data_IF_298220147053
#
_entry.id   IF_298220147053
#
_cell.length_a   1.000
_cell.length_b   1.000
_cell.length_c   1.000
_cell.angle_alpha   90.00
_cell.angle_beta   90.00
_cell.angle_gamma   90.00
#
_symmetry.space_group_name_H-M   'P 1'
#
loop_
_entity.id
_entity.type
_entity.pdbx_description
1 polymer ?
#
# COMPACT_ATOMS: atom_id res chain seq x y z
N UNK A 1 52.10 -34.63 13.07
CA UNK A 1 53.82 -34.50 11.99
C UNK A 1 53.21 -34.00 11.18
N UNK A 2 53.37 -32.94 10.41
CA UNK A 2 53.32 -32.12 9.14
C UNK A 2 51.67 -31.74 8.53
N UNK A 3 51.58 -30.80 8.58
CA UNK A 3 51.27 -29.52 7.98
C UNK A 3 51.10 -29.53 6.70
N UNK A 4 50.04 -28.76 6.43
CA UNK A 4 49.66 -28.04 5.27
C UNK A 4 48.63 -26.79 5.30
N UNK A 5 49.03 -25.44 5.67
CA UNK A 5 48.46 -24.63 6.22
C UNK A 5 48.42 -23.54 5.21
N UNK A 6 47.43 -23.08 4.62
CA UNK A 6 47.52 -21.73 3.74
C UNK A 6 46.16 -20.98 4.42
N UNK A 7 46.71 -19.81 4.63
CA UNK A 7 45.45 -18.82 5.71
C UNK A 7 45.91 -17.92 3.98
N UNK A 8 44.43 -17.06 3.40
CA UNK A 8 44.56 -15.58 3.36
C UNK A 8 43.58 -14.75 3.80
N UNK A 9 44.07 -14.04 4.04
CA UNK A 9 43.26 -13.12 4.60
C UNK A 9 44.48 -11.73 4.12
N UNK A 10 44.16 -10.52 3.49
CA UNK A 10 43.96 -9.19 3.61
C UNK A 10 43.05 -8.33 2.78
N UNK A 11 42.77 -7.22 3.43
CA UNK A 11 42.36 -6.20 2.98
C UNK A 11 42.64 -5.73 1.80
N UNK A 12 41.34 -4.52 1.40
CA UNK A 12 41.70 -3.52 2.01
C UNK A 12 39.91 -2.54 1.07
N UNK A 13 39.64 -1.33 1.31
CA UNK A 13 39.70 -0.62 2.11
C UNK A 13 38.16 0.25 1.87
N UNK A 14 38.30 0.99 3.56
CA UNK A 14 37.31 1.83 3.97
C UNK A 14 38.15 3.43 3.54
N UNK A 15 37.32 4.23 3.22
CA UNK A 15 37.24 5.26 3.05
C UNK A 15 37.03 5.91 2.02
N UNK A 16 36.20 7.70 1.77
CA UNK A 16 35.94 8.64 2.07
C UNK A 16 34.74 9.51 1.55
N UNK A 17 33.65 9.97 2.95
CA UNK A 17 33.26 11.25 2.62
C UNK A 17 34.06 12.17 3.47
N UNK A 18 34.09 12.53 2.27
CA UNK A 18 34.68 14.13 2.57
C UNK A 18 34.84 15.06 1.64
N UNK A 19 33.78 16.07 1.35
CA UNK A 19 33.57 17.31 0.95
C UNK A 19 32.98 17.75 1.79
N UNK A 20 33.50 18.48 2.68
CA UNK A 20 33.21 19.93 3.66
C UNK A 20 33.90 20.77 2.66
N UNK A 21 33.24 22.10 2.98
CA UNK A 21 33.37 23.33 2.78
C UNK A 21 35.27 23.62 2.23
N UNK A 22 35.15 23.96 1.00
CA UNK A 22 36.34 25.05 0.78
C UNK A 22 36.40 25.58 -0.95
N UNK A 23 35.54 27.02 -0.74
CA UNK A 23 35.97 27.65 -1.87
C UNK A 23 35.55 29.37 -1.64
N UNK A 24 36.50 29.28 -1.01
CA UNK A 24 36.29 31.33 -0.29
C UNK A 24 37.56 31.49 -1.31
N UNK A 25 37.62 32.51 -2.28
CA UNK A 25 38.25 32.99 -2.96
C UNK A 25 37.48 34.33 -3.41
N UNK A 26 37.77 35.30 -2.91
CA UNK A 26 37.32 36.88 -3.51
C UNK A 26 37.58 36.78 -5.29
N UNK A 27 35.79 37.43 -5.66
CA UNK A 27 36.39 38.31 -6.96
C UNK A 27 34.97 39.50 -6.46
N UNK A 28 35.29 40.72 -6.83
CA UNK A 28 34.83 41.69 -6.61
C UNK A 28 34.94 42.38 -8.24
N UNK A 29 33.36 42.31 -7.99
CA UNK A 29 32.52 42.99 -9.50
C UNK A 29 31.16 43.39 -9.27
N UNK A 30 30.56 44.76 -9.06
CA UNK A 30 29.14 45.24 -9.20
C UNK A 30 28.06 44.69 -9.81
N UNK A 31 27.25 45.11 -8.99
CA UNK A 31 25.78 45.65 -8.78
C UNK A 31 25.15 44.45 -9.89
N UNK A 32 24.00 43.81 -9.15
CA UNK A 32 22.62 44.20 -9.44
C UNK A 32 21.42 43.37 -8.22
N UNK A 33 21.65 44.04 -7.21
CA UNK A 33 19.95 43.12 -6.32
C UNK A 33 19.26 43.17 -6.66
N UNK A 34 18.59 42.11 -6.73
CA UNK A 34 17.16 41.18 -7.35
C UNK A 34 16.87 40.50 -6.41
N UNK A 35 16.42 40.46 -5.15
CA UNK A 35 15.71 39.88 -4.15
C UNK A 35 15.05 39.03 -4.68
N UNK A 36 15.51 37.38 -4.37
CA UNK A 36 14.52 35.96 -4.63
C UNK A 36 13.06 36.24 -4.07
N UNK A 37 12.22 36.10 -5.26
CA UNK A 37 11.02 36.31 -5.31
C UNK A 37 10.48 34.82 -4.37
N UNK A 38 10.64 35.17 -3.10
CA UNK A 38 9.97 34.10 -1.98
C UNK A 38 8.69 34.41 -2.15
N UNK A 39 8.10 32.79 -2.70
CA UNK A 39 6.89 32.95 -3.36
C UNK A 39 5.33 32.69 -2.07
N UNK A 40 5.20 33.39 -1.68
CA UNK A 40 4.45 33.55 -0.32
C UNK A 40 3.47 32.64 -0.36
N UNK A 41 3.54 31.41 0.47
CA UNK A 41 2.68 30.52 0.40
C UNK A 41 0.84 31.10 0.05
N UNK A 42 0.07 31.10 -0.66
CA UNK A 42 -1.00 31.22 -0.62
C UNK A 42 -2.09 30.98 0.57
N UNK A 43 -2.28 32.13 1.70
CA UNK A 43 -3.01 31.73 2.60
C UNK A 43 -4.52 31.41 2.33
N UNK A 44 -4.67 29.49 2.97
CA UNK A 44 -6.19 28.94 2.44
C UNK A 44 -7.02 30.20 3.10
N UNK A 45 -7.94 30.49 2.07
CA UNK A 45 -9.26 31.00 2.18
C UNK A 45 -9.79 30.74 3.77
N UNK A 46 -10.15 31.27 4.45
CA UNK A 46 -10.82 30.67 5.63
C UNK A 46 -12.35 30.87 5.13
N UNK A 47 -13.10 29.71 5.48
CA UNK A 47 -14.61 30.09 5.40
C UNK A 47 -14.86 30.79 6.66
N UNK A 48 -15.93 31.43 6.46
CA UNK A 48 -16.59 32.39 7.43
C UNK A 48 -18.16 31.14 8.18
N UNK A 49 -17.47 31.07 9.44
CA UNK A 49 -18.65 30.04 9.69
C UNK A 49 -20.01 30.45 9.51
N UNK A 50 -20.88 29.87 9.50
CA UNK A 50 -22.76 29.94 9.30
C UNK A 50 -22.73 31.26 10.63
N UNK A 51 -22.70 30.69 11.44
CA UNK A 51 -23.06 31.52 12.89
C UNK A 51 -22.38 33.06 12.34
N UNK A 52 -21.13 33.56 12.10
CA UNK A 52 -20.48 34.66 11.89
C UNK A 52 -21.65 35.37 10.49
N UNK A 53 -21.82 34.31 9.75
CA UNK A 53 -22.58 34.78 8.39
C UNK A 53 -23.43 36.13 9.02
N UNK A 54 -24.51 35.31 9.96
CA UNK A 54 -25.76 35.40 10.16
C UNK A 54 -25.66 36.74 11.11
N UNK A 55 -24.94 36.83 11.75
CA UNK A 55 -24.32 37.83 12.50
C UNK A 55 -23.80 39.16 11.78
N UNK A 56 -22.97 38.72 10.61
CA UNK A 56 -22.93 40.00 9.55
C UNK A 56 -23.87 40.32 9.13
N UNK A 57 -24.89 39.40 8.70
CA UNK A 57 -26.21 40.23 8.40
C UNK A 57 -26.98 41.06 9.33
N UNK A 58 -27.16 40.77 10.75
CA UNK A 58 -27.43 41.06 11.57
C UNK A 58 -27.29 42.41 11.57
N UNK A 59 -26.27 42.74 11.96
CA UNK A 59 -26.16 44.32 12.09
C UNK A 59 -25.91 44.75 11.43
N UNK A 60 -25.63 44.67 10.25
CA UNK A 60 -25.75 45.08 8.63
C UNK A 60 -27.38 45.72 8.70
N UNK A 61 -28.36 44.96 8.80
CA UNK A 61 -29.70 45.17 9.20
C UNK A 61 -30.50 45.94 9.96
N UNK A 62 -28.85 46.23 11.19
CA UNK A 62 -29.23 47.33 12.19
C UNK A 62 -28.75 48.54 12.12
N UNK A 63 -27.87 48.61 10.63
CA UNK A 63 -27.39 49.88 10.25
C UNK A 63 -25.88 50.29 10.87
N UNK A 64 -25.40 49.05 10.89
CA UNK A 64 -23.89 48.78 11.22
C UNK A 64 -22.98 49.54 9.97
N UNK A 65 -21.90 50.35 9.74
CA UNK A 65 -21.28 50.45 8.92
C UNK A 65 -20.42 49.00 8.67
N UNK A 66 -20.08 48.89 7.28
CA UNK A 66 -19.53 47.50 6.95
C UNK A 66 -18.21 47.39 7.12
N UNK A 67 -17.25 48.68 7.41
CA UNK A 67 -16.36 48.86 7.98
C UNK A 67 -16.13 48.14 9.34
N UNK A 68 -17.29 48.72 10.23
CA UNK A 68 -17.49 48.46 11.46
C UNK A 68 -17.49 46.94 11.71
N UNK A 69 -17.96 46.22 10.69
CA UNK A 69 -18.86 44.96 10.99
C UNK A 69 -17.57 44.21 10.37
N UNK A 70 -17.06 44.60 9.33
CA UNK A 70 -15.64 43.79 9.20
C UNK A 70 -14.22 43.87 10.11
N UNK A 71 -14.41 44.70 10.75
CA UNK A 71 -13.30 44.93 12.34
C UNK A 71 -13.84 44.23 13.03
N UNK A 72 -14.96 44.29 13.65
CA UNK A 72 -15.74 43.88 14.79
C UNK A 72 -15.39 41.95 14.99
N UNK A 73 -15.50 41.45 13.42
CA UNK A 73 -15.36 40.04 13.02
C UNK A 73 -13.97 39.86 13.09
N UNK A 74 -13.44 40.40 12.19
CA UNK A 74 -11.92 40.62 12.22
C UNK A 74 -11.73 39.91 10.69
N UNK A 75 -13.02 40.18 9.84
CA UNK A 75 -12.75 39.79 8.78
C UNK A 75 -12.64 40.64 7.52
N UNK A 76 -12.13 39.76 6.12
CA UNK A 76 -11.78 40.45 5.00
C UNK A 76 -13.02 41.85 4.79
N UNK A 77 -12.92 43.08 4.99
CA UNK A 77 -13.96 43.91 4.51
C UNK A 77 -14.39 43.28 2.87
N UNK A 78 -13.85 42.63 2.00
CA UNK A 78 -14.53 42.47 0.75
C UNK A 78 -14.92 40.59 0.90
N UNK A 79 -14.92 40.18 2.04
CA UNK A 79 -15.65 39.14 2.77
C UNK A 79 -16.90 39.31 2.93
N UNK A 80 -16.95 40.50 3.90
CA UNK A 80 -17.83 40.37 4.76
C UNK A 80 -19.31 41.59 3.37
N UNK A 81 -18.79 42.49 2.97
CA UNK A 81 -19.38 42.88 1.70
C UNK A 81 -20.34 41.76 0.52
N UNK A 82 -19.21 40.74 0.79
CA UNK A 82 -20.01 39.97 -0.50
C UNK A 82 -20.43 38.95 0.05
N UNK A 83 -20.66 38.46 1.36
CA UNK A 83 -21.54 37.99 1.84
C UNK A 83 -22.86 38.87 1.88
N UNK A 84 -22.78 40.11 2.31
CA UNK A 84 -24.03 40.96 2.04
C UNK A 84 -24.39 41.11 1.37
N UNK A 85 -23.73 41.11 -0.02
CA UNK A 85 -24.46 41.44 -1.18
C UNK A 85 -25.29 40.20 -1.82
N UNK A 86 -24.69 38.94 -1.26
CA UNK A 86 -25.05 37.93 -1.94
C UNK A 86 -26.84 37.53 -0.96
N UNK A 87 -26.90 37.63 0.17
CA UNK A 87 -28.34 37.86 0.95
C UNK A 87 -28.99 38.78 0.31
N UNK A 88 -28.56 40.05 0.12
CA UNK A 88 -29.10 41.06 -0.46
C UNK A 88 -29.66 41.18 -1.80
N UNK A 89 -29.25 40.12 -2.57
CA UNK A 89 -29.53 39.62 -3.85
C UNK A 89 -30.49 38.18 -3.61
N UNK A 90 -30.20 37.30 -2.91
CA UNK A 90 -30.66 35.82 -2.62
C UNK A 90 -31.93 35.32 -1.27
N UNK A 91 -31.63 35.99 -0.51
CA UNK A 91 -31.87 36.33 0.69
C UNK A 91 -31.61 35.04 1.38
N UNK A 92 -30.63 34.48 1.07
CA UNK A 92 -29.88 33.23 1.86
C UNK A 92 -28.40 33.35 2.73
N UNK A 93 -28.37 33.18 3.86
CA UNK A 93 -27.15 32.82 4.32
C UNK A 93 -26.08 31.90 4.15
N UNK A 94 -26.45 30.51 3.58
CA UNK A 94 -26.03 29.58 3.39
C UNK A 94 -25.01 30.03 1.69
N UNK A 95 -24.02 29.00 2.54
CA UNK A 95 -23.15 29.36 0.72
C UNK A 95 -23.47 27.38 0.43
N UNK A 96 -23.53 27.39 -1.13
CA UNK A 96 -23.76 26.58 -1.53
C UNK A 96 -22.65 25.42 -1.73
N UNK A 97 -22.80 23.92 -1.85
CA UNK A 97 -21.57 23.57 -1.60
C UNK A 97 -20.71 23.45 -3.17
N UNK A 98 -19.43 23.95 -2.96
CA UNK A 98 -18.59 24.21 -3.74
C UNK A 98 -18.61 23.33 -4.89
N UNK A 99 -18.60 23.51 -6.13
CA UNK A 99 -18.34 22.20 -7.31
C UNK A 99 -19.03 22.39 -8.02
N UNK A 100 -18.84 21.99 -9.48
CA UNK A 100 -20.17 21.33 -10.26
C UNK A 100 -19.87 20.04 -10.61
N UNK A 101 -21.09 19.24 -11.83
CA UNK A 101 -20.95 18.20 -11.48
C UNK A 101 -20.06 17.41 -12.39
N UNK A 102 -19.65 16.73 -11.28
CA UNK A 102 -18.39 15.48 -11.51
C UNK A 102 -18.89 13.95 -12.03
N UNK A 103 -19.39 13.77 -13.06
CA UNK A 103 -20.11 12.45 -13.21
C UNK A 103 -18.92 11.54 -13.82
N UNK A 104 -18.62 10.49 -13.12
CA UNK A 104 -18.27 9.66 -13.56
C UNK A 104 -18.14 9.09 -14.64
N UNK A 105 -16.67 9.09 -15.27
CA UNK A 105 -16.36 8.69 -16.94
C UNK A 105 -16.95 6.75 -16.69
N UNK A 106 -16.93 6.52 -15.02
CA UNK A 106 -17.12 4.83 -14.99
C UNK A 106 -19.18 5.00 -14.78
N UNK A 107 -19.98 4.31 -15.75
CA UNK A 107 -21.15 4.44 -15.53
C UNK A 107 -21.33 3.17 -15.14
N UNK A 108 -22.29 2.57 -14.28
CA UNK A 108 -22.89 1.58 -13.48
C UNK A 108 -22.93 0.39 -14.48
N UNK A 109 -23.11 -0.05 -15.36
CA UNK A 109 -23.24 -0.90 -16.19
C UNK A 109 -21.75 -1.36 -16.65
N UNK A 110 -20.55 -0.03 -16.96
CA UNK A 110 -19.35 -0.61 -16.87
C UNK A 110 -18.88 -1.33 -15.28
N UNK A 111 -19.13 -0.71 -14.40
CA UNK A 111 -18.60 -1.46 -12.79
C UNK A 111 -18.92 -2.39 -13.05
N UNK A 112 -20.50 -3.08 -13.34
CA UNK A 112 -20.99 -4.30 -13.24
C UNK A 112 -19.92 -5.13 -14.05
N UNK A 113 -19.82 -5.07 -15.26
CA UNK A 113 -18.39 -5.74 -15.99
C UNK A 113 -17.51 -5.96 -15.72
N UNK A 114 -16.98 -5.04 -15.26
CA UNK A 114 -15.62 -4.73 -14.51
C UNK A 114 -15.29 -5.76 -13.40
N UNK A 115 -16.84 -5.68 -12.16
CA UNK A 115 -17.44 -7.11 -11.37
C UNK A 115 -16.35 -8.44 -11.82
N UNK A 116 -17.96 -8.82 -12.89
CA UNK A 116 -17.70 -10.23 -13.64
C UNK A 116 -16.17 -10.43 -14.09
N UNK A 117 -15.42 -9.36 -14.66
CA UNK A 117 -13.86 -9.82 -15.31
C UNK A 117 -13.38 -10.29 -14.19
N UNK A 118 -13.44 -9.17 -13.03
CA UNK A 118 -12.13 -9.85 -12.08
C UNK A 118 -12.97 -11.16 -11.38
N UNK A 119 -13.75 -11.56 -11.37
CA UNK A 119 -14.65 -13.02 -10.91
C UNK A 119 -13.78 -13.74 -11.59
N UNK A 120 -13.72 -13.40 -12.67
CA UNK A 120 -12.86 -14.49 -13.61
C UNK A 120 -11.29 -14.59 -14.19
N UNK A 121 -10.67 -13.51 -13.76
CA UNK A 121 -9.47 -13.02 -13.95
C UNK A 121 -9.19 -11.87 -12.98
N UNK A 122 -8.93 -12.56 -11.68
CA UNK A 122 -8.73 -12.26 -10.41
C UNK A 122 -7.32 -11.47 -10.44
N UNK A 123 -6.17 -12.02 -11.19
CA UNK A 123 -4.93 -11.85 -10.86
C UNK A 123 -4.62 -10.51 -11.57
N UNK A 124 -5.20 -9.84 -12.90
CA UNK A 124 -5.18 -8.95 -14.10
C UNK A 124 -4.63 -7.68 -13.10
N UNK A 125 -3.67 -7.27 -13.23
CA UNK A 125 -2.95 -5.57 -13.35
C UNK A 125 -3.74 -4.62 -13.34
N UNK A 126 -4.57 -3.93 -12.34
CA UNK A 126 -5.75 -3.32 -12.55
C UNK A 126 -5.23 -1.35 -12.35
N UNK A 127 -5.31 -0.42 -12.56
CA UNK A 127 -4.71 0.63 -12.56
C UNK A 127 -5.63 2.09 -12.13
N UNK A 128 -5.53 2.45 -11.00
CA UNK A 128 -5.79 4.09 -10.99
C UNK A 128 -7.88 3.84 -11.00
N UNK A 129 -8.22 4.02 -11.70
CA UNK A 129 -9.62 4.48 -11.96
C UNK A 129 -10.24 3.40 -11.49
N UNK A 130 -9.62 1.91 -11.71
CA UNK A 130 -10.58 0.97 -11.81
C UNK A 130 -10.35 0.56 -10.75
N UNK A 131 -8.95 0.42 -10.27
CA UNK A 131 -8.69 -0.14 -8.79
C UNK A 131 -9.88 0.56 -7.44
N UNK A 132 -9.58 2.04 -7.70
CA UNK A 132 -10.94 2.81 -7.17
C UNK A 132 -12.15 2.56 -7.35
N UNK A 133 -12.73 2.39 -8.32
CA UNK A 133 -14.00 1.11 -8.20
C UNK A 133 -14.18 0.17 -7.64
N UNK A 134 -13.27 -0.65 -8.10
CA UNK A 134 -13.51 -2.45 -7.02
C UNK A 134 -13.16 -2.01 -5.65
N UNK A 135 -12.59 -0.95 -5.21
CA UNK A 135 -12.94 -0.76 -3.54
C UNK A 135 -14.24 -0.18 -3.22
N UNK A 136 -15.07 0.45 -4.28
CA UNK A 136 -16.54 0.88 -4.29
C UNK A 136 -17.42 -0.60 -4.10
N UNK A 137 -16.89 -1.54 -4.58
CA UNK A 137 -17.52 -2.75 -4.80
C UNK A 137 -17.05 -3.99 -3.56
N UNK A 138 -16.53 -3.13 -2.80
CA UNK A 138 -15.33 -4.05 -1.68
C UNK A 138 -14.64 -4.93 -2.30
N UNK A 139 -13.89 -4.71 -3.13
CA UNK A 139 -12.91 -5.81 -3.77
C UNK A 139 -11.45 -5.26 -3.27
N UNK A 140 -10.67 -6.06 -2.57
CA UNK A 140 -8.84 -6.21 -2.43
C UNK A 140 -8.32 -6.53 -3.13
N UNK A 141 -6.66 -6.04 -3.27
CA UNK A 141 -5.95 -7.35 -3.29
C UNK A 141 -5.05 -8.16 -2.12
N UNK A 142 -5.43 -9.28 -2.46
CA UNK A 142 -4.80 -10.15 -1.72
C UNK A 142 -4.07 -11.29 -2.20
N UNK A 143 -3.50 -11.88 -1.46
CA UNK A 143 -2.16 -13.09 -1.57
C UNK A 143 -2.90 -13.81 -2.36
N UNK A 144 -2.52 -14.91 -3.32
CA UNK A 144 -3.41 -16.19 -3.61
C UNK A 144 -2.58 -17.26 -3.25
N UNK A 145 -4.30 -18.16 -2.69
CA UNK A 145 -3.74 -19.16 -2.08
C UNK A 145 -4.04 -20.39 -3.22
N UNK A 146 -3.22 -21.01 -3.82
CA UNK A 146 -3.02 -22.26 -4.84
C UNK A 146 -3.34 -23.54 -3.53
N UNK A 147 -5.15 -23.89 -3.90
CA UNK A 147 -5.27 -24.67 -3.17
C UNK A 147 -5.13 -26.38 -4.47
N UNK A 148 -5.04 -27.21 -3.74
CA UNK A 148 -4.56 -28.48 -4.52
C UNK A 148 -5.85 -29.65 -3.85
N UNK A 149 -6.62 -29.62 -4.71
CA UNK A 149 -8.21 -30.03 -4.41
C UNK A 149 -8.00 -31.51 -3.54
N UNK A 150 -7.17 -31.63 -3.15
CA UNK A 150 -6.85 -33.57 -2.83
C UNK A 150 -6.90 -33.43 -1.26
N UNK A 151 -6.12 -32.84 -0.88
CA UNK A 151 -5.28 -32.72 0.43
C UNK A 151 -6.46 -33.01 1.61
N UNK A 152 -7.90 -32.79 1.96
CA UNK A 152 -8.66 -32.94 3.15
C UNK A 152 -10.06 -33.79 3.16
N UNK A 153 -9.64 -34.91 3.21
CA UNK A 153 -10.54 -36.21 3.54
C UNK A 153 -10.33 -36.67 4.97
N UNK A 154 -11.59 -36.86 5.34
CA UNK A 154 -11.64 -37.50 6.43
C UNK A 154 -10.97 -38.82 6.77
N UNK A 155 -10.94 -39.65 6.07
CA UNK A 155 -10.06 -40.64 5.53
C UNK A 155 -8.04 -40.23 5.52
N UNK A 156 -7.27 -39.06 5.34
CA UNK A 156 -6.74 -38.24 5.55
C UNK A 156 -6.03 -38.27 6.75
N UNK A 157 -7.21 -37.09 7.64
CA UNK A 157 -7.45 -36.93 8.23
C UNK A 157 -6.85 -37.76 9.49
N UNK A 158 -7.75 -38.70 9.47
CA UNK A 158 -7.07 -39.97 10.36
C UNK A 158 -6.24 -40.30 10.25
N UNK A 159 -5.37 -40.74 9.19
CA UNK A 159 -4.17 -41.20 9.05
C UNK A 159 -3.21 -40.21 9.43
N UNK A 160 -3.29 -39.27 9.29
CA UNK A 160 -2.50 -38.23 9.83
C UNK A 160 -2.02 -38.12 11.03
N UNK A 161 -3.50 -38.19 11.99
CA UNK A 161 -3.83 -37.91 13.80
C UNK A 161 -2.94 -39.98 14.32
N UNK A 162 -3.33 -40.94 13.21
CA UNK A 162 -2.92 -42.09 14.09
C UNK A 162 -1.83 -42.27 13.32
N UNK A 163 -0.90 -41.48 12.53
CA UNK A 163 0.79 -41.33 12.59
C UNK A 163 1.43 -40.47 13.37
N UNK A 164 0.98 -38.69 13.44
CA UNK A 164 1.21 -38.33 14.47
C UNK A 164 1.61 -39.26 16.03
N UNK A 165 0.32 -39.87 16.63
CA UNK A 165 0.58 -40.64 17.49
C UNK A 165 1.87 -41.79 17.91
N UNK A 166 1.77 -42.36 16.63
CA UNK A 166 2.33 -44.05 16.31
C UNK A 166 3.81 -43.15 16.46
N UNK A 167 4.22 -41.74 15.74
CA UNK A 167 5.42 -41.41 15.78
C UNK A 167 5.90 -40.42 16.76
N UNK A 168 5.04 -39.94 17.78
CA UNK A 168 5.28 -39.48 19.14
C UNK A 168 5.18 -40.70 20.09
N UNK A 169 5.07 -42.24 20.35
CA UNK A 169 5.57 -42.55 20.92
C UNK A 169 7.00 -43.46 20.23
N UNK A 170 6.91 -43.24 19.23
CA UNK A 170 8.48 -43.98 18.72
C UNK A 170 9.27 -42.62 19.06
N UNK A 171 9.38 -41.41 18.96
CA UNK A 171 10.23 -40.54 19.40
C UNK A 171 10.87 -40.66 20.90
N UNK A 172 9.78 -41.30 21.90
CA UNK A 172 9.93 -41.37 23.20
C UNK A 172 10.90 -42.41 23.22
N UNK A 173 10.84 -43.69 22.36
CA UNK A 173 11.45 -45.09 23.07
C UNK A 173 13.10 -45.06 22.09
N UNK A 174 13.54 -44.02 21.26
CA UNK A 174 14.58 -44.16 20.26
C UNK A 174 15.19 -42.37 20.51
N UNK A 175 16.74 -42.57 20.27
CA UNK A 175 17.14 -41.43 20.62
C UNK A 175 16.88 -40.49 18.65
N UNK A 176 17.06 -39.23 18.99
CA UNK A 176 16.42 -38.17 17.88
C UNK A 176 17.70 -38.63 16.45
N UNK A 177 18.54 -39.15 16.75
CA UNK A 177 19.85 -39.42 15.71
C UNK A 177 19.49 -40.73 15.13
N UNK A 178 18.52 -41.31 15.41
CA UNK A 178 18.21 -42.83 14.71
C UNK A 178 17.13 -42.10 13.75
N UNK A 179 16.17 -41.01 13.70
CA UNK A 179 15.39 -40.84 12.76
C UNK A 179 16.05 -40.18 11.38
N UNK A 180 15.68 -40.70 10.15
CA UNK A 180 16.58 -39.94 9.25
C UNK A 180 14.45 -39.85 8.32
N UNK A 181 14.67 -38.66 7.96
CA UNK A 181 13.29 -38.20 7.11
C UNK A 181 13.94 -37.94 5.76
N UNK A 182 13.15 -38.53 4.43
CA UNK A 182 13.24 -38.79 3.37
C UNK A 182 11.96 -37.82 2.57
N UNK A 183 12.65 -36.99 1.92
CA UNK A 183 11.90 -36.16 1.23
C UNK A 183 11.85 -35.67 -0.42
N UNK A 184 10.90 -35.26 -1.05
CA UNK A 184 11.02 -34.72 -2.40
C UNK A 184 10.65 -33.76 -2.48
N UNK A 185 11.70 -32.51 -3.21
CA UNK A 185 10.48 -31.37 -3.12
C UNK A 185 10.60 -30.98 -4.95
N UNK A 186 10.07 -30.66 -5.50
CA UNK A 186 9.95 -30.18 -7.01
C UNK A 186 9.94 -28.52 -6.71
N UNK A 187 11.09 -28.28 -7.52
CA UNK A 187 11.16 -26.55 -7.74
C UNK A 187 10.78 -26.24 -9.40
N UNK A 188 9.94 -25.32 -9.46
CA UNK A 188 8.82 -25.31 -10.64
C UNK A 188 9.51 -23.58 -11.07
N UNK A 189 10.38 -23.08 -12.15
CA UNK A 189 10.66 -21.83 -12.47
C UNK A 189 9.40 -21.19 -13.49
N UNK A 190 8.50 -20.44 -12.61
CA UNK A 190 7.66 -20.20 -13.05
C UNK A 190 7.24 -18.59 -12.52
N UNK A 191 6.84 -17.29 -13.78
CA UNK A 191 6.03 -16.98 -12.92
C UNK A 191 5.04 -16.76 -13.15
N UNK A 192 4.10 -16.23 -11.99
CA UNK A 192 2.76 -16.24 -11.59
C UNK A 192 3.02 -14.65 -10.88
N UNK A 193 1.84 -14.04 -10.87
CA UNK A 193 0.76 -13.26 -10.22
C UNK A 193 0.34 -13.79 -8.72
N UNK A 194 1.30 -13.13 -7.59
CA UNK A 194 0.93 -13.63 -6.41
C UNK A 194 -0.35 -13.14 -5.65
N UNK A 195 -0.67 -12.27 -6.65
CA UNK A 195 -2.31 -11.13 -6.05
C UNK A 195 -2.76 -11.36 -6.96
N UNK A 196 -4.09 -11.02 -6.17
CA UNK A 196 -5.45 -11.01 -6.85
C UNK A 196 -6.39 -10.04 -6.24
N UNK A 197 -7.62 -9.77 -7.17
CA UNK A 197 -8.75 -9.20 -6.04
C UNK A 197 -9.63 -10.06 -6.10
N UNK A 198 -9.75 -9.98 -4.68
CA UNK A 198 -11.54 -10.54 -4.32
C UNK A 198 -12.21 -9.88 -3.12
N UNK A 199 -13.27 -9.81 -2.64
CA UNK A 199 -14.22 -10.00 -2.00
C UNK A 199 -13.51 -9.43 -0.91
N UNK A 200 -13.73 -8.23 0.01
CA UNK A 200 -13.29 -7.95 1.43
C UNK A 200 -13.58 -9.32 2.23
N UNK A 201 -13.34 -10.02 2.91
CA UNK A 201 -13.97 -11.43 3.36
C UNK A 201 -13.70 -12.44 3.18
N UNK A 202 -13.43 -12.39 1.87
CA UNK A 202 -12.91 -13.96 1.28
C UNK A 202 -11.38 -13.96 0.79
N UNK A 203 -11.38 -15.52 1.06
CA UNK A 203 -9.63 -15.62 0.46
C UNK A 203 -9.85 -15.95 -1.27
N UNK A 204 -8.46 -15.06 -1.86
CA UNK A 204 -8.53 -15.02 -3.21
C UNK A 204 -7.45 -16.76 -3.74
N UNK A 205 -8.80 -17.59 -4.13
CA UNK A 205 -8.32 -18.82 -4.19
C UNK A 205 -8.07 -19.00 -6.24
N UNK A 206 -6.98 -19.47 -6.88
CA UNK A 206 -7.25 -19.45 -8.03
C UNK A 206 -6.56 -20.65 -8.37
N UNK A 207 -7.74 -21.55 -8.68
CA UNK A 207 -7.73 -22.99 -9.51
C UNK A 207 -6.92 -22.42 -10.44
N UNK A 208 -5.70 -23.55 -10.95
CA UNK A 208 -4.87 -23.23 -12.46
C UNK A 208 -4.22 -24.52 -12.42
N UNK A 209 -4.49 -24.55 -14.00
CA UNK A 209 -3.52 -25.32 -14.27
C UNK A 209 -1.96 -25.58 -14.03
N UNK A 210 -1.47 -26.67 -13.75
CA UNK A 210 -0.24 -26.81 -13.46
C UNK A 210 0.80 -26.18 -14.49
N UNK A 211 1.59 -25.11 -14.01
CA UNK A 211 2.35 -24.31 -15.41
C UNK A 211 3.54 -25.33 -15.85
N UNK A 212 3.72 -25.64 -17.20
CA UNK A 212 4.59 -26.25 -17.93
C UNK A 212 6.32 -25.86 -17.89
N UNK A 213 6.75 -26.08 -16.67
CA UNK A 213 7.84 -26.18 -16.83
C UNK A 213 8.75 -27.43 -16.76
N UNK A 214 9.97 -26.72 -16.64
CA UNK A 214 11.12 -28.39 -16.36
C UNK A 214 10.74 -27.95 -15.01
N UNK A 215 10.44 -29.22 -14.21
CA UNK A 215 10.48 -29.11 -12.54
C UNK A 215 12.21 -30.05 -12.16
N UNK A 216 12.38 -29.03 -11.26
CA UNK A 216 14.02 -29.31 -11.19
C UNK A 216 13.66 -30.56 -9.30
N UNK A 217 14.10 -31.62 -9.49
CA UNK A 217 13.37 -32.29 -8.34
C UNK A 217 14.79 -32.27 -7.39
N UNK A 218 14.45 -31.89 -6.04
CA UNK A 218 15.70 -32.39 -5.08
C UNK A 218 14.92 -33.56 -3.88
N UNK A 219 15.65 -34.53 -4.06
CA UNK A 219 15.53 -35.56 -3.19
C UNK A 219 16.42 -35.44 -1.43
N UNK A 220 15.85 -35.17 -0.42
CA UNK A 220 16.93 -34.92 0.46
C UNK A 220 16.48 -36.25 1.76
N UNK A 221 18.03 -36.23 2.10
CA UNK A 221 17.93 -37.13 3.45
C UNK A 221 18.22 -36.35 4.53
N UNK A 222 17.33 -35.81 5.90
CA UNK A 222 17.87 -35.07 6.91
C UNK A 222 17.42 -35.96 8.60
N UNK A 223 18.09 -35.53 9.18
CA UNK A 223 18.01 -35.47 10.63
C UNK A 223 17.62 -34.41 11.36
N UNK A 224 16.85 -34.48 12.75
CA UNK A 224 17.17 -33.45 13.49
C UNK A 224 18.26 -32.53 13.28
N UNK A 225 19.07 -32.89 13.43
CA UNK A 225 20.79 -32.30 13.90
C UNK A 225 20.90 -31.34 12.36
N UNK A 226 21.25 -32.01 11.14
CA UNK A 226 21.64 -32.04 10.22
C UNK A 226 20.85 -32.99 8.84
N UNK A 227 21.07 -31.94 7.48
CA UNK A 227 21.25 -32.85 6.43
C UNK A 227 22.22 -33.85 6.22
N UNK A 228 21.84 -35.06 5.92
CA UNK A 228 22.80 -36.27 5.56
C UNK A 228 22.85 -35.85 4.11
N UNK A 229 22.27 -35.99 3.28
CA UNK A 229 22.41 -36.56 2.15
C UNK A 229 21.01 -35.85 1.30
N UNK A 230 21.47 -34.73 -0.08
CA UNK A 230 20.65 -34.24 -1.07
C UNK A 230 21.32 -34.69 -2.35
N UNK A 231 20.11 -34.98 -3.59
CA UNK A 231 20.61 -34.91 -5.12
C UNK A 231 19.63 -34.24 -5.34
N UNK A 232 20.42 -33.58 -6.42
CA UNK A 232 19.22 -32.21 -7.70
C UNK A 232 19.37 -33.11 -8.80
N UNK A 233 17.64 -33.25 -9.50
CA UNK A 233 17.82 -33.92 -10.69
C UNK A 233 16.92 -32.91 -11.45
#
# INVERSE_FOLDING_TARGET
MSNYFSSETSECLKRENDNVLKCLVKKSGSHDENPPLTTIPTLRKQNVSINDRERIIENTLEGYSMSAIASMYRINYQTANSIVRRYLKTGLVFVDKRGGDRRSKLILEIKKSLQAYVDLECTKTLYDTIDRALREFHYTLKRVTLVPERRNTLSTIELRTNYANSFRDLEGDNDDKNFVFLDEVGFAAVTRPSRGHNMIGESAYLSVTPARSRNISVVAAMNKYRRIYHKIH
#
